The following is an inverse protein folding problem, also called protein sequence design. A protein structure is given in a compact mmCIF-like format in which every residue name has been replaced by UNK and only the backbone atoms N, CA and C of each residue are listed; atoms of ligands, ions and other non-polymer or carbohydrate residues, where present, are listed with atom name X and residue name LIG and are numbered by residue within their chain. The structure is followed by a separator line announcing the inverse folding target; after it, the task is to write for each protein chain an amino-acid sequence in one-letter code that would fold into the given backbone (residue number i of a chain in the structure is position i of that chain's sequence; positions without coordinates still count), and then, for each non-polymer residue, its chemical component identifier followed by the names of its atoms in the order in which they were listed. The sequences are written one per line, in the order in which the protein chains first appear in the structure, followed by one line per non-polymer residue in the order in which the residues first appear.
data_IF_005052595153
#
_entry.id   IF_005052595153
#
_cell.length_a   1.000
_cell.length_b   1.000
_cell.length_c   1.000
_cell.angle_alpha   90.00
_cell.angle_beta   90.00
_cell.angle_gamma   90.00
#
_symmetry.space_group_name_H-M   'P 1'
#
loop_
_entity.id
_entity.type
_entity.pdbx_description
1 polymer ?
#
# COMPACT_ATOMS: atom_id res chain seq x y z
N UNK A 1 -27.36 15.05 11.13
CA UNK A 1 -25.93 14.67 10.81
C UNK A 1 -25.36 15.95 10.96
N UNK A 2 -24.59 16.47 11.60
CA UNK A 2 -23.50 17.52 11.68
C UNK A 2 -22.32 17.52 11.26
N UNK A 3 -21.90 18.12 10.93
CA UNK A 3 -20.12 18.92 10.25
C UNK A 3 -19.02 17.86 11.61
N UNK A 4 -18.25 17.18 10.94
CA UNK A 4 -16.99 16.92 12.31
C UNK A 4 -16.22 18.06 11.96
N UNK A 5 -16.64 19.10 13.22
CA UNK A 5 -15.47 19.88 13.71
C UNK A 5 -13.96 19.28 13.73
N UNK A 6 -13.24 18.96 12.77
CA UNK A 6 -12.11 18.36 12.83
C UNK A 6 -10.71 19.01 14.07
N UNK A 7 -11.03 20.07 14.14
CA UNK A 7 -10.25 20.66 15.40
C UNK A 7 -10.56 20.72 16.96
N UNK A 8 -11.52 20.28 17.04
CA UNK A 8 -12.07 20.17 18.03
C UNK A 8 -12.41 18.87 18.26
N UNK A 9 -12.81 17.96 17.45
CA UNK A 9 -12.56 16.57 17.24
C UNK A 9 -11.18 16.13 18.17
N UNK A 10 -9.96 16.74 17.11
CA UNK A 10 -8.67 16.18 17.42
C UNK A 10 -8.17 16.72 18.86
N UNK A 11 -8.88 17.74 19.64
CA UNK A 11 -8.46 17.95 20.76
C UNK A 11 -9.09 17.11 21.98
N UNK A 12 -10.29 17.27 21.89
CA UNK A 12 -11.26 15.72 22.27
C UNK A 12 -10.98 14.76 22.77
N UNK A 13 -10.93 14.05 21.25
CA UNK A 13 -10.35 12.37 20.89
C UNK A 13 -9.56 12.40 20.63
N UNK A 14 -8.91 12.98 19.69
CA UNK A 14 -7.26 12.51 19.50
C UNK A 14 -6.18 12.54 20.30
N UNK A 15 -6.11 13.64 20.92
CA UNK A 15 -4.84 14.31 21.83
C UNK A 15 -5.31 13.10 23.15
N UNK A 16 -6.43 13.00 23.93
CA UNK A 16 -6.62 11.93 24.94
C UNK A 16 -6.21 10.33 24.67
N UNK A 17 -6.66 10.15 23.02
CA UNK A 17 -6.17 8.92 23.06
C UNK A 17 -4.86 8.82 23.01
N UNK A 18 -4.07 9.55 22.11
CA UNK A 18 -2.18 9.47 22.12
C UNK A 18 -1.93 9.20 23.59
N UNK A 19 -2.75 10.13 24.48
CA UNK A 19 -2.10 10.37 25.69
C UNK A 19 -2.23 8.74 26.06
N UNK A 20 -3.55 8.04 26.28
CA UNK A 20 -4.07 6.29 26.78
C UNK A 20 -3.09 5.79 26.13
N UNK A 21 -2.37 5.98 25.35
CA UNK A 21 -1.60 5.19 24.51
C UNK A 21 -0.20 4.96 24.60
N UNK A 22 -0.01 6.27 26.03
CA UNK A 22 1.54 6.53 26.16
C UNK A 22 2.43 7.42 24.79
N UNK A 23 1.67 8.02 23.86
CA UNK A 23 2.59 8.20 22.60
C UNK A 23 2.79 9.78 22.71
N UNK A 24 3.42 10.65 22.20
CA UNK A 24 4.02 11.33 21.92
C UNK A 24 2.89 12.40 21.39
N UNK A 25 2.56 13.58 21.25
CA UNK A 25 2.04 14.31 20.31
C UNK A 25 2.16 14.09 18.47
N UNK A 26 0.88 13.26 17.71
CA UNK A 26 1.10 12.96 16.67
C UNK A 26 0.20 13.45 15.92
N UNK A 27 0.12 13.41 14.53
CA UNK A 27 -0.98 14.45 13.62
C UNK A 27 -1.74 12.82 12.93
N UNK A 28 -2.91 13.51 12.98
CA UNK A 28 -3.74 11.85 12.36
C UNK A 28 -3.18 11.63 11.00
N UNK A 29 -2.45 13.18 10.18
CA UNK A 29 -2.34 12.47 8.98
C UNK A 29 -0.86 11.69 8.66
N UNK A 30 0.19 11.45 10.08
CA UNK A 30 0.75 10.47 9.89
C UNK A 30 0.76 9.13 10.37
N UNK A 31 -0.28 8.83 10.81
CA UNK A 31 -0.67 7.71 10.50
C UNK A 31 -1.13 7.34 8.99
N UNK A 32 -1.04 7.85 8.32
CA UNK A 32 -1.65 7.88 6.71
C UNK A 32 -0.16 7.65 5.91
N UNK A 33 1.00 8.65 6.76
CA UNK A 33 2.36 7.75 6.43
C UNK A 33 2.80 6.42 6.80
N UNK A 34 2.40 5.98 7.31
CA UNK A 34 2.77 5.30 8.89
C UNK A 34 2.28 4.08 7.39
N UNK A 35 0.83 3.52 7.58
CA UNK A 35 0.24 3.05 6.54
C UNK A 35 0.55 3.03 4.96
N UNK A 36 0.96 4.17 4.41
CA UNK A 36 1.53 4.04 3.22
C UNK A 36 2.94 2.92 2.72
N UNK A 37 4.20 3.87 3.90
CA UNK A 37 5.47 3.00 4.56
C UNK A 37 5.36 1.60 4.53
N UNK A 38 3.99 0.85 5.03
CA UNK A 38 3.85 -0.39 5.89
C UNK A 38 3.09 -0.87 4.53
N UNK A 39 2.30 -0.25 3.58
CA UNK A 39 1.73 -0.80 2.67
C UNK A 39 2.97 -1.22 1.21
N UNK A 40 3.67 -0.50 1.32
CA UNK A 40 4.98 -0.70 0.29
C UNK A 40 5.91 -1.21 0.68
N UNK A 41 6.12 -1.48 2.16
CA UNK A 41 7.22 -2.72 2.95
C UNK A 41 6.31 -4.02 2.49
N UNK A 42 4.93 -4.39 2.62
CA UNK A 42 4.53 -5.27 2.61
C UNK A 42 4.58 -5.42 0.78
N UNK A 43 5.13 -4.81 0.02
CA UNK A 43 5.10 -4.98 -1.65
C UNK A 43 3.87 -4.92 -2.01
N UNK A 44 3.22 -3.96 -1.65
CA UNK A 44 1.47 -3.75 -2.18
C UNK A 44 2.11 -2.72 -3.40
N UNK A 45 1.71 -2.83 -4.59
CA UNK A 45 1.54 -1.37 -5.70
C UNK A 45 1.35 -0.18 -5.32
N UNK A 46 1.99 0.88 -6.28
CA UNK A 46 2.00 2.04 -5.69
C UNK A 46 0.73 2.37 -6.70
N UNK A 47 0.28 1.72 -7.62
CA UNK A 47 -1.39 1.73 -8.43
C UNK A 47 -1.97 1.31 -7.34
N UNK A 48 -2.46 0.16 -6.64
CA UNK A 48 -3.46 -0.60 -5.31
C UNK A 48 -3.68 0.81 -4.27
N UNK A 49 -2.18 0.86 -3.37
CA UNK A 49 -1.88 2.18 -3.04
C UNK A 49 -2.46 3.36 -3.15
N UNK A 50 -2.59 3.52 -3.89
CA UNK A 50 -3.04 5.13 -4.68
C UNK A 50 -4.77 5.32 -4.89
N UNK A 51 -5.16 3.97 -5.00
CA UNK A 51 -6.63 3.19 -5.35
C UNK A 51 -7.21 3.74 -3.49
N UNK A 52 -6.26 3.19 -2.82
CA UNK A 52 -6.78 2.95 -1.34
C UNK A 52 -6.97 4.70 -0.58
N UNK A 53 -5.79 5.30 -0.77
CA UNK A 53 -5.12 6.40 -0.16
C UNK A 53 -6.21 7.66 -1.29
N UNK A 54 -6.84 6.97 -1.81
CA UNK A 54 -7.79 7.97 -2.75
C UNK A 54 -6.72 9.65 -3.41
N UNK A 55 -5.33 9.20 -3.86
CA UNK A 55 -4.00 10.73 -4.29
C UNK A 55 -3.78 9.52 -5.62
N UNK A 56 -3.07 10.65 -6.35
CA UNK A 56 -2.75 10.72 -7.43
C UNK A 56 -1.82 9.68 -7.30
N UNK A 57 -1.00 8.66 -8.44
CA UNK A 57 -0.30 7.85 -8.30
C UNK A 57 1.33 8.70 -8.27
N UNK A 58 1.14 9.80 -9.32
CA UNK A 58 1.75 10.56 -8.99
C UNK A 58 2.53 11.07 -8.27
N UNK A 59 1.31 11.54 -7.01
CA UNK A 59 2.10 12.31 -5.50
C UNK A 59 2.53 11.14 -4.51
N UNK A 60 2.14 9.76 -4.82
CA UNK A 60 2.64 8.24 -3.91
C UNK A 60 4.15 8.36 -4.46
N UNK A 61 4.47 8.33 -6.05
CA UNK A 61 5.29 8.55 -6.07
C UNK A 61 6.13 9.80 -5.99
N UNK A 62 5.82 11.00 -6.16
CA UNK A 62 6.92 11.62 -5.54
C UNK A 62 6.96 11.91 -3.84
N UNK A 63 6.15 11.26 -3.47
CA UNK A 63 6.10 11.09 -1.68
C UNK A 63 6.77 9.50 -0.97
N UNK A 64 6.61 8.55 -1.60
CA UNK A 64 6.95 7.23 -1.04
C UNK A 64 7.33 6.23 -2.28
N UNK A 65 7.88 6.49 -3.79
CA UNK A 65 8.67 6.08 -5.18
C UNK A 65 9.99 5.62 -3.86
N UNK A 66 10.72 6.36 -3.50
CA UNK A 66 12.07 5.65 -2.74
C UNK A 66 11.81 4.54 -1.45
N UNK A 67 10.66 4.59 -1.72
CA UNK A 67 10.17 2.94 0.15
C UNK A 67 9.99 2.00 -1.01
N UNK A 68 9.55 2.04 -2.51
CA UNK A 68 9.40 1.03 -3.23
C UNK A 68 10.71 -0.12 -2.78
N UNK A 69 10.29 -1.63 -2.33
CA UNK A 69 11.34 -2.04 -2.19
C UNK A 69 11.95 -2.22 -4.18
N UNK A 70 13.11 -2.57 -4.12
CA UNK A 70 14.23 -2.65 -5.30
C UNK A 70 13.23 -3.24 -6.30
N UNK A 71 12.37 -2.57 -7.29
CA UNK A 71 11.56 -2.68 -8.37
C UNK A 71 11.75 -4.08 -9.28
N UNK A 72 13.01 -4.14 -9.44
CA UNK A 72 13.66 -4.93 -10.37
C UNK A 72 14.03 -6.77 -9.39
N UNK A 73 14.34 -6.28 -8.13
CA UNK A 73 14.27 -7.51 -7.18
C UNK A 73 13.06 -7.95 -6.78
N UNK A 74 12.22 -7.26 -6.88
CA UNK A 74 10.16 -7.44 -6.75
C UNK A 74 9.89 -8.49 -7.69
N UNK A 75 10.30 -7.62 -8.80
CA UNK A 75 9.75 -7.62 -10.53
C UNK A 75 10.21 -9.59 -10.50
N UNK A 76 11.53 -9.19 -10.52
CA UNK A 76 12.00 -11.19 -10.51
C UNK A 76 11.51 -11.70 -9.96
N UNK A 77 11.30 -11.57 -8.70
CA UNK A 77 10.65 -12.54 -7.34
C UNK A 77 9.33 -12.88 -7.88
N UNK A 78 8.77 -11.92 -7.94
CA UNK A 78 7.18 -12.35 -8.62
C UNK A 78 6.81 -13.18 -9.76
N UNK A 79 7.99 -12.72 -11.06
CA UNK A 79 8.00 -13.87 -12.10
C UNK A 79 8.50 -14.81 -12.24
N UNK A 80 9.82 -15.52 -11.24
CA UNK A 80 9.95 -16.60 -10.63
C UNK A 80 9.16 -17.45 -10.32
N UNK A 81 8.42 -16.79 -8.98
CA UNK A 81 7.14 -17.04 -8.85
C UNK A 81 5.61 -17.58 -9.50
N UNK A 82 5.82 -16.92 -10.45
CA UNK A 82 4.37 -16.94 -11.38
C UNK A 82 5.47 -18.43 -12.61
N UNK A 83 6.51 -18.25 -13.14
CA UNK A 83 6.69 -19.89 -13.49
C UNK A 83 7.30 -20.58 -13.24
N UNK A 84 7.16 -20.73 -11.55
CA UNK A 84 7.20 -21.47 -10.97
C UNK A 84 5.28 -22.52 -10.71
N UNK A 85 4.68 -21.39 -10.36
CA UNK A 85 3.31 -22.29 -10.67
C UNK A 85 2.96 -22.36 -11.94
N UNK A 86 3.41 -21.54 -13.26
CA UNK A 86 2.88 -22.53 -14.42
C UNK A 86 3.45 -23.39 -15.03
N UNK A 87 5.02 -23.85 -14.33
CA UNK A 87 5.69 -25.10 -13.76
C UNK A 87 4.59 -26.26 -13.02
N UNK A 88 4.05 -25.85 -12.19
CA UNK A 88 3.29 -26.89 -11.41
C UNK A 88 1.89 -27.14 -11.90
N UNK A 89 1.24 -26.89 -13.10
CA UNK A 89 -0.14 -27.00 -13.49
C UNK A 89 0.20 -28.28 -14.63
N UNK A 90 -0.38 -29.38 -14.59
CA UNK A 90 -0.07 -30.35 -15.53
C UNK A 90 -0.91 -30.47 -16.29
N UNK A 91 -0.97 -29.75 -17.55
CA UNK A 91 -1.44 -30.15 -18.67
C UNK A 91 -2.92 -28.93 -18.60
N UNK A 92 -2.85 -27.95 -20.43
CA UNK A 92 -3.36 -27.23 -21.01
C UNK A 92 -2.75 -27.69 -21.82
N UNK A 93 -3.12 -29.17 -22.79
CA UNK A 93 -2.72 -29.39 -23.76
C UNK A 93 -2.55 -28.36 -25.19
N UNK A 94 -1.86 -28.74 -25.70
CA UNK A 94 -1.88 -28.36 -27.51
C UNK A 94 -3.22 -27.87 -27.77
N UNK A 95 -3.45 -26.25 -28.08
CA UNK A 95 -4.47 -25.83 -29.62
C UNK A 95 -3.07 -26.07 -30.34
N UNK A 96 -3.41 -27.42 -31.31
CA UNK A 96 -2.81 -27.28 -32.80
C UNK A 96 -3.63 -26.46 -33.83
N UNK A 97 -3.14 -25.38 -34.05
CA UNK A 97 -3.29 -24.45 -34.95
C UNK A 97 -3.81 -25.35 -36.81
N UNK A 98 -4.86 -25.93 -36.75
CA UNK A 98 -4.87 -26.27 -38.58
C UNK A 98 -4.64 -25.16 -39.19
N UNK A 99 -3.61 -24.87 -40.07
CA UNK A 99 -3.65 -24.60 -41.60
C UNK A 99 -4.77 -23.61 -42.63
#
# INVERSE_FOLDING_TARGET
GGYLELNKWRYRQWTPALRAAGLPHRRIYDLRHSYATWSLAAGVSLFTLSRRMGTSLAMIDATYGHLAPDAEEQERALLDAYDSSAASMPGTGSVENPI
#
